data_IF_937836837016
#
_entry.id   IF_937836837016
#
_cell.length_a   1.000
_cell.length_b   1.000
_cell.length_c   1.000
_cell.angle_alpha   90.00
_cell.angle_beta   90.00
_cell.angle_gamma   90.00
#
_symmetry.space_group_name_H-M   'P 1'
#
loop_
_entity.id
_entity.type
_entity.pdbx_description
1 polymer ?
#
# COMPACT_ATOMS: atom_id res chain seq x y z
N UNK A 1 0.08 33.44 17.30
CA UNK A 1 -0.31 32.00 18.52
C UNK A 1 0.29 31.00 17.22
N UNK A 2 0.74 29.71 18.19
CA UNK A 2 1.49 28.57 17.27
C UNK A 2 0.40 27.93 16.86
N UNK A 3 0.17 27.74 15.75
CA UNK A 3 -0.61 26.79 14.97
C UNK A 3 -0.58 25.67 15.72
N UNK A 4 -1.49 25.20 15.91
CA UNK A 4 -1.57 23.27 16.11
C UNK A 4 -2.10 22.13 15.62
N UNK A 5 -1.13 21.24 15.43
CA UNK A 5 -1.55 20.37 14.56
C UNK A 5 -2.07 19.08 15.08
N UNK A 6 -2.96 18.32 14.27
CA UNK A 6 -3.73 16.64 14.64
C UNK A 6 -3.03 16.25 14.39
N UNK A 7 -2.48 15.23 15.58
CA UNK A 7 -1.94 13.93 15.87
C UNK A 7 -2.87 12.71 15.88
N UNK A 8 -3.21 11.97 15.16
CA UNK A 8 -3.79 10.43 15.16
C UNK A 8 -3.06 9.18 15.35
N UNK A 9 -3.74 8.71 16.01
CA UNK A 9 -3.14 7.37 16.08
C UNK A 9 -2.83 6.84 14.86
N UNK A 10 -3.62 6.90 13.95
CA UNK A 10 -3.56 5.81 12.13
C UNK A 10 -4.05 6.92 11.73
N UNK A 11 -3.68 6.80 10.42
CA UNK A 11 -3.65 7.37 8.92
C UNK A 11 -5.37 7.61 8.79
N UNK A 12 -5.60 6.16 8.99
CA UNK A 12 -7.00 6.39 8.59
C UNK A 12 -8.02 7.65 9.07
N UNK A 13 -7.54 7.93 10.47
CA UNK A 13 -8.37 8.75 11.48
C UNK A 13 -8.49 10.46 11.14
N UNK A 14 -7.73 10.47 9.96
CA UNK A 14 -7.54 11.99 9.21
C UNK A 14 -8.71 11.88 8.08
N UNK A 15 -9.48 11.29 7.67
CA UNK A 15 -11.01 11.19 7.44
C UNK A 15 -11.76 11.59 7.49
N UNK A 16 -11.92 11.95 9.46
CA UNK A 16 -12.32 12.76 10.01
C UNK A 16 -12.33 14.14 9.40
N UNK A 17 -11.27 15.41 8.97
CA UNK A 17 -11.12 15.79 8.37
C UNK A 17 -11.71 16.51 6.98
N UNK A 18 -12.03 15.23 6.39
CA UNK A 18 -12.55 15.29 4.68
C UNK A 18 -13.74 15.78 4.49
N UNK A 19 -14.50 15.96 5.46
CA UNK A 19 -15.93 17.00 5.21
C UNK A 19 -15.40 18.33 5.03
N UNK A 20 -14.02 18.89 5.47
CA UNK A 20 -13.74 20.30 4.58
C UNK A 20 -13.17 20.45 3.61
N UNK A 21 -12.81 18.92 2.74
CA UNK A 21 -12.02 19.37 1.68
C UNK A 21 -10.97 19.87 1.55
N UNK A 22 -9.95 19.56 2.43
CA UNK A 22 -8.22 19.98 2.86
C UNK A 22 -7.88 19.61 1.26
N UNK A 23 -7.82 18.68 0.57
CA UNK A 23 -6.98 18.77 -0.73
C UNK A 23 -7.42 18.57 -2.00
N UNK A 24 -8.65 19.98 -1.54
CA UNK A 24 -9.31 20.27 -2.89
C UNK A 24 -8.66 21.01 -3.56
N UNK A 25 -8.16 21.22 -4.72
CA UNK A 25 -8.01 22.42 -5.71
C UNK A 25 -5.86 22.33 -5.58
N UNK A 26 -5.42 21.36 -4.49
CA UNK A 26 -4.08 21.26 -3.61
C UNK A 26 -3.26 20.41 -4.23
N UNK A 27 -1.74 20.23 -4.26
CA UNK A 27 -1.10 19.27 -4.78
C UNK A 27 -0.86 18.66 -2.92
N UNK A 28 -1.16 17.50 -2.79
CA UNK A 28 -1.00 16.57 -1.26
C UNK A 28 0.80 16.47 -1.38
N UNK A 29 1.91 16.35 -0.81
CA UNK A 29 2.55 15.67 -0.39
C UNK A 29 2.48 15.19 0.74
N UNK A 30 2.70 13.51 0.76
CA UNK A 30 2.62 12.74 2.01
C UNK A 30 4.20 12.12 2.08
N UNK A 31 4.60 12.17 3.07
CA UNK A 31 5.78 11.21 3.83
C UNK A 31 4.94 10.21 4.48
N UNK A 32 5.16 9.13 4.19
CA UNK A 32 5.13 7.52 4.18
C UNK A 32 5.68 6.90 3.72
N UNK A 33 6.07 6.05 4.65
CA UNK A 33 6.95 4.71 3.99
C UNK A 33 6.18 3.59 2.98
N UNK A 34 5.04 3.22 3.30
CA UNK A 34 4.61 2.98 3.00
C UNK A 34 3.19 3.68 1.54
N UNK A 35 3.19 3.00 0.34
CA UNK A 35 2.15 3.64 -0.65
C UNK A 35 0.86 3.45 -0.35
N UNK A 36 -0.19 4.14 0.28
CA UNK A 36 -1.28 3.83 0.86
C UNK A 36 -2.63 4.28 -0.13
N UNK A 37 -2.08 3.69 -1.47
CA UNK A 37 -2.93 4.16 -2.91
C UNK A 37 -3.33 2.66 -3.25
N UNK A 38 -4.48 2.42 -3.32
CA UNK A 38 -5.26 0.88 -4.00
C UNK A 38 -6.61 0.99 -4.47
N UNK A 39 -6.87 0.29 -5.53
CA UNK A 39 -8.56 0.37 -5.85
C UNK A 39 -9.13 0.41 -4.44
N UNK A 40 -10.65 1.01 -4.39
CA UNK A 40 -11.51 0.97 -3.28
C UNK A 40 -11.93 -0.70 -3.50
N UNK A 41 -12.22 -1.24 -2.18
CA UNK A 41 -12.58 -2.25 -1.65
C UNK A 41 -14.58 -2.50 -2.62
N UNK A 42 -15.00 -3.31 -3.41
CA UNK A 42 -15.78 -3.39 -3.70
C UNK A 42 -17.17 -2.45 -3.27
N UNK A 43 -17.90 -1.27 -3.70
CA UNK A 43 -19.08 -0.73 -2.78
C UNK A 43 -18.48 0.50 -2.59
N UNK A 44 -17.11 0.39 -2.24
CA UNK A 44 -16.49 1.67 -0.96
C UNK A 44 -16.91 3.02 -2.01
N UNK A 45 -16.50 3.10 -3.14
CA UNK A 45 -17.02 4.37 -3.75
C UNK A 45 -18.30 4.73 -3.69
N UNK A 46 -19.08 4.09 -3.84
CA UNK A 46 -20.52 4.60 -3.63
C UNK A 46 -21.07 4.66 -2.03
N UNK A 47 -20.40 4.30 -1.44
CA UNK A 47 -20.40 4.63 0.40
C UNK A 47 -19.71 5.98 0.25
N UNK A 48 -18.93 5.81 0.14
CA UNK A 48 -17.84 7.52 0.09
C UNK A 48 -18.50 8.42 -0.44
N UNK A 49 -19.25 8.34 -1.91
CA UNK A 49 -20.27 9.17 -2.64
C UNK A 49 -21.43 9.74 -1.54
N UNK A 50 -21.87 8.66 -1.19
CA UNK A 50 -22.88 8.36 0.12
C UNK A 50 -22.66 9.59 1.50
N UNK A 51 -21.87 10.08 1.71
CA UNK A 51 -20.76 10.56 2.74
C UNK A 51 -21.09 11.89 2.39
N UNK A 52 -20.88 12.18 0.91
CA UNK A 52 -21.32 13.60 0.40
C UNK A 52 -22.83 14.26 1.22
N UNK A 53 -23.61 13.87 1.30
CA UNK A 53 -25.22 13.85 1.25
C UNK A 53 -24.91 14.21 2.91
N UNK A 54 -24.08 13.89 3.45
CA UNK A 54 -24.14 14.69 5.02
C UNK A 54 -24.59 13.79 5.61
N UNK A 55 -25.08 12.87 5.70
CA UNK A 55 -26.01 11.77 6.42
C UNK A 55 -25.26 10.61 7.55
N UNK A 56 -23.64 10.38 6.67
CA UNK A 56 -23.03 9.43 7.36
C UNK A 56 -21.20 9.93 7.52
N UNK A 57 -20.45 9.75 8.44
CA UNK A 57 -18.95 10.65 8.01
C UNK A 57 -18.33 9.91 7.74
N UNK A 58 -17.39 10.17 6.89
CA UNK A 58 -16.11 9.16 6.26
C UNK A 58 -15.55 8.62 7.17
N UNK A 59 -15.62 9.00 8.19
CA UNK A 59 -14.46 8.44 9.34
C UNK A 59 -15.57 7.01 10.02
N UNK A 60 -17.04 7.14 10.12
CA UNK A 60 -17.15 5.45 9.98
C UNK A 60 -17.20 4.61 9.08
N UNK A 61 -16.72 4.67 7.98
CA UNK A 61 -16.65 3.88 6.89
C UNK A 61 -15.23 3.55 6.82
N UNK A 62 -14.27 4.06 7.72
CA UNK A 62 -12.64 3.13 8.25
C UNK A 62 -12.79 2.21 8.76
N UNK A 63 -12.39 0.72 7.79
CA UNK A 63 -12.31 -0.42 8.18
C UNK A 63 -11.27 -0.27 9.85
N UNK A 64 -11.46 -1.07 10.43
CA UNK A 64 -10.70 -1.33 11.98
C UNK A 64 -9.53 -2.41 11.41
N UNK A 65 -8.14 -2.22 11.97
CA UNK A 65 -7.62 -3.08 11.57
C UNK A 65 -7.41 -4.06 12.59
N UNK A 66 -6.80 -5.37 11.81
CA UNK A 66 -6.08 -5.33 11.02
C UNK A 66 -7.31 -5.75 9.72
N UNK A 67 -8.48 -5.71 9.99
CA UNK A 67 -9.16 -6.13 8.32
C UNK A 67 -9.16 -5.75 7.36
N UNK A 68 -8.97 -6.58 6.37
CA UNK A 68 -9.05 -5.92 4.88
C UNK A 68 -10.13 -6.50 4.07
N UNK A 69 -10.50 -5.97 2.78
CA UNK A 69 -11.33 -5.98 1.79
C UNK A 69 -12.79 -5.84 2.45
N UNK A 70 -13.08 -4.99 3.25
CA UNK A 70 -14.28 -4.96 3.72
C UNK A 70 -15.49 -4.27 2.52
N UNK A 71 -16.51 -5.05 1.89
CA UNK A 71 -17.00 -4.30 1.17
C UNK A 71 -17.76 -2.75 1.80
N UNK A 72 -18.04 -1.42 0.62
CA UNK A 72 -18.14 -0.41 1.34
C UNK A 72 -17.20 -0.15 2.23
N UNK A 73 -16.41 -0.70 2.80
CA UNK A 73 -15.59 0.72 3.64
C UNK A 73 -13.90 1.00 2.96
N UNK A 74 -13.47 1.34 3.89
CA UNK A 74 -11.59 1.73 2.74
C UNK A 74 -10.61 1.72 4.26
N UNK A 75 -9.67 1.81 4.33
CA UNK A 75 -8.65 2.13 5.27
C UNK A 75 -7.17 2.19 5.08
N UNK A 76 -6.16 2.08 5.25
CA UNK A 76 -4.86 2.16 5.53
C UNK A 76 -4.77 2.28 3.82
N UNK A 77 -4.10 1.58 3.31
CA UNK A 77 -4.05 0.91 2.22
C UNK A 77 -4.65 0.90 0.91
N UNK A 78 -5.75 1.87 1.22
CA UNK A 78 -6.52 2.72 0.31
C UNK A 78 -6.96 3.73 0.44
N UNK A 79 -6.56 4.60 1.21
CA UNK A 79 -6.28 5.59 1.99
C UNK A 79 -7.23 6.81 0.76
N UNK A 80 -5.71 7.02 0.07
CA UNK A 80 -5.57 8.18 -0.90
C UNK A 80 -6.63 7.80 -1.68
N UNK A 81 -7.20 6.91 -2.35
CA UNK A 81 -8.45 6.40 -3.49
C UNK A 81 -9.30 6.92 -2.78
N UNK A 82 -9.61 6.88 -1.52
CA UNK A 82 -10.98 7.43 -0.72
C UNK A 82 -10.93 8.89 -0.51
N UNK A 83 -9.61 9.43 -0.11
CA UNK A 83 -9.52 10.82 -0.16
C UNK A 83 -9.34 11.93 -1.50
N UNK A 84 -10.00 11.18 -2.75
CA UNK A 84 -9.95 11.38 -4.14
C UNK A 84 -11.41 11.55 -4.16
N UNK A 85 -12.62 9.81 -3.74
CA UNK A 85 -13.54 10.71 -3.71
C UNK A 85 -14.00 11.45 -2.92
N UNK A 86 -13.54 11.74 -1.27
CA UNK A 86 -14.45 12.24 -0.70
C UNK A 86 -13.58 13.72 -0.64
N UNK A 87 -12.37 13.86 0.10
CA UNK A 87 -11.73 15.32 0.26
C UNK A 87 -11.34 16.04 -1.61
N UNK A 88 -11.20 15.66 -2.25
CA UNK A 88 -11.17 15.90 -3.69
C UNK A 88 -9.25 16.00 -4.03
N UNK A 89 -8.77 15.71 -3.15
CA UNK A 89 -7.36 14.71 -3.96
C UNK A 89 -7.87 14.42 -5.65
N UNK A 90 -6.25 15.29 -6.22
CA UNK A 90 -6.33 14.74 -7.58
C UNK A 90 -5.36 14.73 -7.87
N UNK A 91 -4.01 15.63 -7.37
CA UNK A 91 -2.64 15.15 -7.50
C UNK A 91 -1.93 14.81 -5.88
N UNK A 92 -1.41 13.68 -6.53
CA UNK A 92 -0.28 13.24 -4.95
C UNK A 92 1.06 12.87 -5.45
N UNK A 93 1.91 13.60 -4.17
CA UNK A 93 3.51 13.85 -4.46
C UNK A 93 3.55 12.47 -2.82
N UNK A 94 4.19 11.17 -3.44
CA UNK A 94 5.14 10.44 -2.48
C UNK A 94 6.23 10.49 -2.14
N UNK A 95 6.97 10.92 -1.36
CA UNK A 95 7.69 11.04 -0.69
C UNK A 95 8.10 9.97 -0.33
N UNK A 96 8.63 8.18 -0.60
CA UNK A 96 9.25 7.66 -0.07
C UNK A 96 10.22 7.61 1.17
N UNK A 97 10.44 6.87 2.22
CA UNK A 97 11.87 7.01 2.79
C UNK A 97 12.88 6.75 2.35
N UNK A 98 13.35 6.66 1.20
CA UNK A 98 14.53 5.75 0.72
C UNK A 98 15.41 6.86 0.80
N UNK A 99 16.74 6.13 1.70
CA UNK A 99 17.80 6.66 1.74
C UNK A 99 19.39 6.76 0.64
N UNK A 100 18.99 5.82 -0.66
CA UNK A 100 19.64 6.02 -1.73
C UNK A 100 18.96 6.34 -3.71
N UNK A 101 19.84 6.60 -4.11
CA UNK A 101 19.16 7.41 -5.38
C UNK A 101 19.81 6.68 -6.87
N UNK A 102 20.97 6.08 -6.06
CA UNK A 102 21.01 5.32 -7.51
C UNK A 102 20.54 3.98 -7.77
N UNK A 103 19.41 4.05 -9.78
CA UNK A 103 18.50 3.53 -9.63
C UNK A 103 17.23 3.71 -9.34
N UNK A 104 16.78 4.84 -8.41
CA UNK A 104 15.52 5.16 -7.85
C UNK A 104 14.41 4.76 -8.91
N UNK A 105 14.41 5.08 -10.19
CA UNK A 105 13.57 5.07 -11.04
C UNK A 105 12.88 3.77 -11.09
N UNK A 106 13.78 2.49 -11.25
CA UNK A 106 13.59 1.27 -10.94
C UNK A 106 12.50 0.66 -9.68
N UNK A 107 13.19 1.49 -8.70
CA UNK A 107 12.66 1.14 -7.28
C UNK A 107 11.06 1.87 -7.56
N UNK A 108 10.54 3.20 -8.14
CA UNK A 108 9.75 3.92 -8.32
C UNK A 108 8.37 3.37 -8.75
N UNK A 109 9.21 2.33 -10.08
CA UNK A 109 7.98 1.69 -11.14
C UNK A 109 7.67 0.16 -9.77
N UNK A 110 8.70 -0.65 -9.50
CA UNK A 110 8.31 -1.37 -8.49
C UNK A 110 7.42 -0.90 -7.32
N UNK A 111 7.42 0.04 -6.65
CA UNK A 111 6.45 0.38 -5.71
C UNK A 111 5.19 0.69 -6.33
N UNK A 112 4.73 0.88 -7.22
CA UNK A 112 3.18 1.28 -7.76
C UNK A 112 2.97 -0.34 -9.03
N UNK A 113 3.91 -1.20 -9.53
CA UNK A 113 3.63 -2.12 -10.35
C UNK A 113 2.68 -3.25 -9.66
N UNK A 114 2.17 -3.10 -8.49
CA UNK A 114 1.21 -3.61 -7.74
C UNK A 114 0.03 -3.42 -7.77
N UNK A 115 0.24 -1.64 -8.06
CA UNK A 115 -1.57 -1.57 -7.95
C UNK A 115 -1.90 -1.32 -9.13
N UNK A 116 -3.34 -2.04 -9.20
CA UNK A 116 -4.31 -2.45 -10.21
C UNK A 116 -4.87 -1.23 -10.55
N UNK A 117 -4.71 -1.18 -12.14
CA UNK A 117 -4.82 0.33 -12.85
C UNK A 117 -6.36 0.50 -13.43
N UNK A 118 -7.18 -1.09 -13.20
CA UNK A 118 -8.54 -1.41 -13.60
C UNK A 118 -8.34 -1.05 -15.42
N UNK A 119 -7.32 -1.49 -15.41
CA UNK A 119 -7.09 -0.04 -17.31
C UNK A 119 -5.79 -0.22 -17.55
N UNK A 120 -5.45 0.50 -18.53
CA UNK A 120 -3.67 0.56 -19.03
C UNK A 120 -3.33 1.54 -18.23
N UNK A 121 -2.19 2.19 -17.52
CA UNK A 121 -2.30 2.89 -16.93
C UNK A 121 -1.66 4.41 -17.26
N UNK A 122 -2.54 5.10 -17.42
CA UNK A 122 -2.58 6.79 -18.11
C UNK A 122 -0.95 7.41 -18.07
N UNK A 123 -0.30 7.18 -18.47
CA UNK A 123 1.28 7.97 -19.03
C UNK A 123 2.13 7.67 -18.23
N UNK A 124 2.93 6.72 -17.67
CA UNK A 124 3.57 6.49 -16.86
C UNK A 124 5.15 7.05 -17.54
N UNK A 125 5.77 8.05 -17.18
CA UNK A 125 6.80 8.63 -17.14
C UNK A 125 7.46 9.25 -16.15
N UNK A 126 8.92 8.92 -16.78
CA UNK A 126 9.89 9.22 -15.65
C UNK A 126 10.89 10.39 -16.10
N UNK A 127 10.89 11.53 -15.17
CA UNK A 127 11.93 12.18 -15.61
C UNK A 127 13.38 12.51 -15.16
N UNK A 128 13.77 13.80 -14.35
CA UNK A 128 14.89 13.81 -13.96
C UNK A 128 14.71 14.02 -12.38
N UNK A 129 13.57 13.94 -11.81
CA UNK A 129 13.29 14.48 -10.26
C UNK A 129 11.90 13.21 -9.78
N UNK A 130 11.67 12.73 -10.65
CA UNK A 130 10.16 11.94 -10.21
C UNK A 130 9.58 10.71 -11.00
N UNK A 131 9.08 10.16 -10.89
CA UNK A 131 8.23 8.78 -11.38
C UNK A 131 6.34 9.34 -11.36
N UNK A 132 6.19 10.20 -12.85
CA UNK A 132 4.41 10.43 -12.58
C UNK A 132 4.05 9.16 -13.35
N UNK A 133 1.96 9.39 -12.25
CA UNK A 133 1.56 8.05 -12.97
C UNK A 133 0.68 8.51 -12.54
N UNK A 134 -0.99 7.64 -13.63
CA UNK A 134 -2.09 8.03 -12.80
C UNK A 134 -2.90 6.66 -12.53
N UNK A 135 -3.30 6.59 -11.35
CA UNK A 135 -3.83 5.53 -10.45
C UNK A 135 -4.93 6.01 -9.66
N UNK A 136 -6.09 5.04 -9.92
CA UNK A 136 -7.12 5.05 -8.63
C UNK A 136 -7.64 6.48 -9.24
N UNK A 137 -7.98 7.40 -10.33
CA UNK A 137 -8.14 8.50 -10.39
C UNK A 137 -7.11 9.48 -9.42
N UNK A 138 -5.68 9.41 -9.33
CA UNK A 138 -5.18 10.15 -8.89
C UNK A 138 -3.69 10.39 -9.73
N UNK A 139 -3.41 11.62 -10.15
CA UNK A 139 -2.00 12.10 -10.72
C UNK A 139 -0.91 11.65 -9.54
N UNK A 140 -0.33 10.76 -9.21
CA UNK A 140 0.94 10.14 -8.36
C UNK A 140 2.03 10.84 -9.06
N UNK A 141 3.16 11.23 -8.04
CA UNK A 141 4.57 11.86 -8.56
C UNK A 141 5.21 10.47 -7.41
N UNK A 142 6.03 9.58 -7.73
CA UNK A 142 7.12 9.43 -6.44
C UNK A 142 8.17 9.84 -6.49
N UNK A 143 8.55 10.72 -6.14
CA UNK A 143 9.58 11.62 -5.45
C UNK A 143 10.91 11.07 -4.52
N UNK A 144 12.28 10.62 -4.95
CA UNK A 144 13.05 10.82 -4.31
C UNK A 144 13.06 11.84 -2.63
N UNK A 145 13.36 12.09 -1.68
CA UNK A 145 13.55 13.08 -0.49
C UNK A 145 14.74 14.08 -1.20
N UNK A 146 15.73 13.31 -1.41
CA UNK A 146 16.54 14.79 -2.11
C UNK A 146 16.22 15.44 -3.38
N UNK A 147 15.22 14.80 -3.83
CA UNK A 147 14.66 15.64 -5.41
C UNK A 147 13.60 16.15 -5.00
N UNK A 148 12.80 16.12 -4.16
CA UNK A 148 11.55 16.93 -3.69
C UNK A 148 11.99 18.38 -3.86
N UNK A 149 12.50 19.47 -3.52
CA UNK A 149 12.69 20.22 -3.76
C UNK A 149 12.55 20.93 -5.64
N UNK A 150 13.66 20.13 -6.07
CA UNK A 150 13.37 20.38 -7.56
C UNK A 150 12.46 19.75 -7.90
N UNK A 151 11.11 18.78 -7.62
CA UNK A 151 10.00 18.72 -8.59
C UNK A 151 9.35 19.45 -7.59
N UNK A 152 9.26 20.00 -6.46
CA UNK A 152 8.09 21.03 -6.16
C UNK A 152 8.35 22.60 -7.24
N UNK A 153 9.70 22.72 -7.45
CA UNK A 153 10.31 23.98 -7.98
C UNK A 153 9.93 23.93 -9.43
N UNK A 154 9.41 22.73 -9.89
CA UNK A 154 8.95 22.41 -11.39
C UNK A 154 8.05 22.27 -12.40
N UNK A 155 6.95 21.09 -10.84
CA UNK A 155 5.97 20.36 -11.46
C UNK A 155 4.59 20.91 -10.47
N UNK A 156 5.12 21.34 -9.45
CA UNK A 156 3.99 21.94 -8.29
C UNK A 156 4.16 23.35 -8.42
N UNK A 157 2.45 23.85 -8.80
CA UNK A 157 2.39 25.26 -9.08
C UNK A 157 0.74 26.06 -8.45
N UNK A 158 0.15 24.58 -7.74
CA UNK A 158 -0.97 25.02 -6.91
C UNK A 158 -0.06 25.06 -5.60
N UNK A 159 -1.38 25.65 -4.33
CA UNK A 159 -1.04 25.42 -3.01
C UNK A 159 -0.36 23.22 -2.57
N UNK A 160 0.27 23.80 -1.89
CA UNK A 160 0.95 22.56 -0.96
C UNK A 160 -0.19 22.41 0.20
N UNK A 161 -0.20 21.26 0.28
CA UNK A 161 -0.48 20.68 1.81
C UNK A 161 0.16 19.32 1.95
N UNK A 162 1.05 18.97 3.09
CA UNK A 162 1.55 18.03 3.59
C UNK A 162 0.87 17.00 4.93
N UNK A 163 1.11 15.77 4.18
CA UNK A 163 0.45 15.25 5.23
C UNK A 163 1.69 14.28 6.06
N UNK A 164 1.58 13.37 7.29
CA UNK A 164 2.37 12.92 7.94
C UNK A 164 1.96 12.06 8.03
N UNK A 165 2.77 10.37 7.65
CA UNK A 165 2.56 8.93 8.10
C UNK A 165 4.36 9.16 8.98
N UNK A 166 4.26 9.19 10.24
CA UNK A 166 5.34 8.82 11.32
C UNK A 166 6.57 7.66 10.82
N UNK A 167 5.74 7.06 10.31
CA UNK A 167 6.43 5.21 9.93
C UNK A 167 7.32 5.34 9.16
N UNK A 168 7.34 6.99 8.36
CA UNK A 168 8.22 7.24 7.25
C UNK A 168 9.62 7.18 8.13
N UNK A 169 9.92 7.85 9.48
CA UNK A 169 10.93 7.28 9.92
C UNK A 169 11.58 6.42 10.65
N UNK A 170 10.90 5.22 10.23
CA UNK A 170 11.73 3.45 10.38
C UNK A 170 11.52 2.86 9.72
N UNK A 171 12.58 1.80 9.53
CA UNK A 171 12.75 0.90 8.63
C UNK A 171 11.42 -0.29 8.65
N UNK A 172 12.09 -1.08 7.70
CA UNK A 172 11.01 -2.33 7.63
C UNK A 172 11.59 -3.30 9.45
N UNK A 173 11.95 -3.07 10.04
CA UNK A 173 12.34 -3.79 10.98
C UNK A 173 11.57 -2.69 12.29
N UNK A 174 11.28 -1.54 12.08
CA UNK A 174 11.15 -0.93 13.55
C UNK A 174 12.38 0.48 13.84
N UNK A 175 13.37 -0.09 13.03
CA UNK A 175 14.39 0.69 13.70
C UNK A 175 14.73 2.41 12.76
N UNK A 176 15.17 3.41 13.66
CA UNK A 176 14.74 4.57 12.94
C UNK A 176 16.07 4.42 11.47
N UNK A 177 15.13 4.77 10.74
CA UNK A 177 16.05 4.99 9.43
C UNK A 177 16.24 6.57 9.56
N UNK A 178 15.59 7.51 9.85
CA UNK A 178 15.27 9.26 9.03
C UNK A 178 15.41 9.79 10.83
N UNK A 179 15.98 11.12 10.87
CA UNK A 179 15.56 11.90 12.25
C UNK A 179 14.28 12.40 11.62
N UNK A 180 13.78 13.25 13.02
CA UNK A 180 12.75 14.31 13.28
C UNK A 180 13.15 15.28 12.68
N UNK A 181 14.61 15.88 12.45
CA UNK A 181 14.79 16.67 12.05
C UNK A 181 15.07 16.33 10.55
N UNK A 182 15.34 15.39 10.01
CA UNK A 182 15.06 15.14 8.58
C UNK A 182 14.16 15.56 8.51
N UNK A 183 12.87 14.65 8.44
CA UNK A 183 11.62 15.08 8.39
C UNK A 183 11.13 16.66 7.93
N UNK A 184 11.76 16.99 9.40
CA UNK A 184 10.82 18.27 9.74
C UNK A 184 11.91 19.32 8.13
N UNK A 185 13.37 19.21 8.04
CA UNK A 185 13.54 19.78 6.78
C UNK A 185 13.05 20.04 5.56
N UNK A 186 12.59 18.17 5.39
CA UNK A 186 11.97 17.68 3.92
C UNK A 186 10.66 18.89 4.21
N UNK A 187 9.54 19.00 5.54
CA UNK A 187 8.36 19.18 5.58
C UNK A 187 8.69 20.75 5.49
N UNK A 188 9.51 21.46 6.01
CA UNK A 188 10.03 23.00 5.72
C UNK A 188 10.44 23.24 4.39
N UNK A 189 10.95 22.15 3.22
CA UNK A 189 10.99 22.66 1.92
C UNK A 189 9.91 22.59 1.46
N UNK A 190 8.86 21.90 1.81
CA UNK A 190 7.25 21.46 0.96
C UNK A 190 6.52 23.24 0.88
N UNK A 191 6.71 23.65 1.95
CA UNK A 191 5.95 25.08 2.74
C UNK A 191 4.37 24.56 2.65
N UNK A 192 3.53 25.61 2.75
CA UNK A 192 2.57 25.52 2.74
C UNK A 192 1.74 24.77 4.08
N UNK A 193 0.55 24.81 4.27
CA UNK A 193 -0.07 24.08 5.25
C UNK A 193 0.43 22.38 5.83
N UNK A 194 0.30 21.90 6.98
CA UNK A 194 -0.06 20.86 7.18
C UNK A 194 -1.22 20.60 7.94
N UNK A 195 -1.74 19.31 6.90
CA UNK A 195 -2.92 18.44 7.40
C UNK A 195 -2.86 18.06 8.63
N UNK A 196 -1.92 16.94 8.67
CA UNK A 196 -2.16 15.97 9.88
C UNK A 196 -0.83 15.61 10.21
N UNK A 197 -0.54 14.55 11.21
CA UNK A 197 0.39 13.75 11.35
C UNK A 197 -0.33 12.37 11.99
N UNK A 198 0.41 11.30 11.32
CA UNK A 198 -0.45 10.19 12.36
C UNK A 198 0.66 9.22 12.50
N UNK A 199 1.06 8.53 13.76
CA UNK A 199 1.70 7.85 14.19
C UNK A 199 1.02 6.22 14.70
N UNK A 200 1.13 4.95 13.55
CA UNK A 200 0.74 3.89 13.85
C UNK A 200 1.42 2.60 14.87
N UNK A 201 1.02 2.92 16.18
CA UNK A 201 1.75 1.68 16.95
C UNK A 201 0.51 0.38 16.73
N UNK A 202 -0.73 0.53 16.26
CA UNK A 202 -1.44 -0.61 16.36
C UNK A 202 -1.35 -1.50 15.44
N UNK A 203 -1.05 -1.08 14.12
CA UNK A 203 -0.53 -1.53 12.68
C UNK A 203 0.68 -2.45 13.03
N UNK A 204 1.52 -1.88 14.14
CA UNK A 204 3.34 -2.70 13.82
C UNK A 204 4.08 -1.82 13.46
N UNK A 205 3.53 -0.64 12.19
CA UNK A 205 5.10 -0.35 11.23
C UNK A 205 6.02 0.33 12.67
N UNK A 206 5.07 1.29 13.40
CA UNK A 206 5.65 2.12 14.51
C UNK A 206 6.00 1.38 16.04
N UNK A 207 6.98 1.36 16.26
CA UNK A 207 7.11 0.60 17.68
C UNK A 207 6.61 1.65 18.86
N UNK A 208 5.97 0.92 20.07
CA UNK A 208 5.47 2.00 20.72
C UNK A 208 6.29 2.78 21.85
N UNK A 209 7.70 2.44 21.77
CA UNK A 209 8.34 3.60 22.22
C UNK A 209 8.50 4.89 21.50
N UNK A 210 8.37 4.74 20.20
CA UNK A 210 8.16 5.99 19.63
C UNK A 210 6.89 6.91 19.40
N UNK A 211 6.21 6.63 20.26
CA UNK A 211 5.29 6.99 20.44
C UNK A 211 5.06 8.53 20.34
N UNK A 212 5.79 9.30 20.83
CA UNK A 212 6.08 10.84 21.36
C UNK A 212 7.00 11.49 19.96
N UNK A 213 7.33 10.69 19.04
CA UNK A 213 7.85 11.18 18.16
C UNK A 213 7.14 12.47 17.07
N UNK A 214 5.50 12.70 17.26
CA UNK A 214 5.16 13.44 16.40
C UNK A 214 5.26 14.83 17.04
N UNK A 215 5.47 14.78 18.41
CA UNK A 215 5.41 16.24 19.10
C UNK A 215 6.91 16.71 18.77
N UNK A 216 7.97 16.05 18.97
CA UNK A 216 9.22 16.27 18.47
C UNK A 216 9.32 16.62 16.93
N UNK A 217 8.48 16.09 15.97
CA UNK A 217 8.72 16.60 14.81
C UNK A 217 7.95 18.04 14.57
N UNK A 218 6.31 18.19 15.63
CA UNK A 218 5.98 19.13 15.82
C UNK A 218 6.89 20.46 15.93
N UNK A 219 7.21 20.21 16.97
CA UNK A 219 8.14 21.13 17.81
C UNK A 219 9.33 21.72 16.90
N UNK A 220 9.66 20.72 15.96
CA UNK A 220 10.78 21.59 14.83
C UNK A 220 10.17 22.37 13.55
N UNK A 221 9.11 22.05 13.51
CA UNK A 221 7.86 23.26 12.72
C UNK A 221 7.91 24.08 13.06
N UNK A 222 8.00 24.45 14.84
CA UNK A 222 7.24 25.39 15.07
C UNK A 222 5.92 25.41 15.49
N UNK A 223 5.54 24.31 15.73
CA UNK A 223 3.64 23.78 16.45
C UNK A 223 3.90 23.34 17.00
N UNK A 224 2.71 22.96 17.64
CA UNK A 224 2.19 22.33 18.98
C UNK A 224 1.47 21.24 18.59
N UNK A 225 1.32 19.77 18.65
CA UNK A 225 1.09 18.97 18.27
C UNK A 225 -0.33 18.69 19.43
N UNK A 226 -1.63 18.34 18.90
CA UNK A 226 -2.88 17.88 19.55
C UNK A 226 -2.85 16.89 19.38
N UNK A 227 -3.37 15.94 20.39
CA UNK A 227 -3.53 14.39 19.92
C UNK A 227 -5.14 14.70 19.92
N UNK A 228 -5.54 13.74 18.94
CA UNK A 228 -6.78 13.61 18.20
C UNK A 228 -7.11 12.06 18.09
N UNK A 229 -8.19 12.03 18.68
CA UNK A 229 -8.84 10.68 17.76
C UNK A 229 -10.23 10.67 17.94
N UNK A 230 -10.61 9.96 16.76
CA UNK A 230 -12.09 9.80 16.28
C UNK A 230 -12.58 7.98 16.22
N UNK A 231 -11.72 7.53 16.28
CA UNK A 231 -12.38 5.94 16.38
C UNK A 231 -12.27 5.58 17.52
N UNK A 232 -12.92 4.55 17.85
CA UNK A 232 -13.04 4.05 19.25
C UNK A 232 -11.54 3.13 19.61
N UNK A 233 -11.26 3.03 20.59
CA UNK A 233 -9.79 2.41 20.71
C UNK A 233 -10.05 0.51 20.64
N UNK A 234 -9.68 -0.08 19.49
CA UNK A 234 -9.44 -1.26 19.34
C UNK A 234 -8.71 -1.87 20.37
N UNK A 235 -9.00 -2.80 21.10
CA UNK A 235 -7.33 -3.51 21.85
C UNK A 235 -7.30 -4.42 21.48
N UNK A 236 -6.31 -3.97 20.58
CA UNK A 236 -5.36 -5.55 19.74
C UNK A 236 -3.93 -5.23 20.25
N UNK A 237 -3.04 -6.21 20.91
CA UNK A 237 -1.83 -6.64 21.84
C UNK A 237 -1.02 -5.66 20.29
N UNK A 238 -0.59 -4.71 20.81
CA UNK A 238 0.58 -3.90 20.00
C UNK A 238 1.61 -4.94 19.66
N UNK A 239 1.73 -5.79 20.56
CA UNK A 239 3.48 -6.73 20.34
C UNK A 239 2.77 -7.81 19.76
N UNK A 240 1.47 -8.34 19.27
CA UNK A 240 1.69 -9.36 18.42
C UNK A 240 1.36 -8.57 16.68
N UNK A 241 0.75 -7.64 16.84
CA UNK A 241 0.76 -7.03 15.52
C UNK A 241 2.34 -6.54 15.22
N UNK A 242 3.33 -6.10 16.06
CA UNK A 242 4.17 -6.44 15.81
C UNK A 242 4.99 -7.39 15.49
N UNK A 243 4.56 -8.96 16.01
CA UNK A 243 5.04 -9.95 15.29
C UNK A 243 4.63 -10.44 14.14
N UNK A 244 3.31 -10.21 13.71
CA UNK A 244 2.62 -10.06 12.77
C UNK A 244 3.55 -9.46 11.44
N UNK A 245 4.07 -8.36 11.62
CA UNK A 245 5.08 -7.56 11.23
C UNK A 245 6.25 -7.75 10.57
N UNK A 246 6.98 -8.26 12.04
CA UNK A 246 8.52 -9.14 11.41
C UNK A 246 8.42 -10.33 11.17
N UNK A 247 7.21 -10.67 10.75
CA UNK A 247 7.15 -12.41 10.64
C UNK A 247 7.63 -13.48 11.50
N UNK A 248 7.78 -12.93 12.81
CA UNK A 248 8.46 -13.60 14.22
C UNK A 248 7.57 -14.56 14.97
N UNK A 249 7.62 -15.47 15.65
CA UNK A 249 7.05 -16.63 16.27
C UNK A 249 6.51 -15.95 17.54
N UNK A 250 4.64 -15.67 17.87
CA UNK A 250 4.39 -15.47 19.10
C UNK A 250 4.40 -16.63 19.96
N UNK A 251 4.97 -16.63 21.45
CA UNK A 251 5.29 -17.35 22.72
C UNK A 251 3.95 -17.65 22.94
N UNK A 252 3.30 -18.85 22.92
CA UNK A 252 1.77 -19.61 23.60
C UNK A 252 1.18 -19.88 22.96
N UNK A 253 -0.02 -20.72 23.49
CA UNK A 253 -1.09 -21.33 22.58
C UNK A 253 -2.11 -20.80 21.56
N UNK A 254 -1.71 -19.24 21.48
CA UNK A 254 -3.03 -18.76 20.89
C UNK A 254 -3.87 -18.19 21.74
N UNK A 255 -4.98 -16.97 21.57
CA UNK A 255 -6.15 -16.53 22.45
C UNK A 255 -6.79 -17.67 22.93
N UNK A 256 -7.24 -17.75 24.12
CA UNK A 256 -7.84 -18.77 25.21
C UNK A 256 -9.53 -18.66 24.19
N UNK A 257 -10.61 -19.66 24.93
CA UNK A 257 -11.64 -19.60 23.98
C UNK A 257 -12.51 -18.72 25.17
N UNK A 258 -12.53 -17.40 24.98
CA UNK A 258 -13.36 -16.89 25.68
C UNK A 258 -14.17 -15.45 24.42
N UNK A 259 -15.35 -15.49 24.66
CA UNK A 259 -16.65 -15.34 24.00
C UNK A 259 -16.63 -15.33 22.55
N UNK A 260 -17.03 -15.63 21.68
CA UNK A 260 -17.62 -16.18 20.50
C UNK A 260 -17.94 -14.91 19.09
N UNK A 261 -17.04 -14.49 18.45
CA UNK A 261 -17.66 -13.70 17.09
C UNK A 261 -16.32 -13.65 16.34
N UNK A 262 -16.77 -12.44 15.78
CA UNK A 262 -15.51 -12.09 14.70
C UNK A 262 -14.40 -11.17 15.16
N UNK A 263 -14.40 -11.03 16.29
CA UNK A 263 -13.32 -10.15 17.19
C UNK A 263 -12.25 -11.15 17.74
N UNK A 264 -12.70 -12.74 18.13
CA UNK A 264 -12.01 -13.72 18.52
C UNK A 264 -11.44 -14.54 16.99
N UNK A 265 -12.31 -14.14 16.01
CA UNK A 265 -12.25 -14.57 14.67
C UNK A 265 -10.59 -14.17 13.96
N UNK A 266 -10.63 -12.99 14.27
CA UNK A 266 -9.77 -11.26 13.70
C UNK A 266 -8.14 -12.04 15.19
N UNK A 267 -8.60 -12.20 16.15
CA UNK A 267 -7.25 -12.84 17.14
C UNK A 267 -7.07 -13.94 16.63
N UNK A 268 -7.33 -15.19 16.08
CA UNK A 268 -7.02 -16.56 15.76
C UNK A 268 -6.61 -15.98 14.68
N UNK A 269 -6.40 -15.33 13.32
CA UNK A 269 -6.34 -14.80 12.19
C UNK A 269 -4.28 -14.55 12.46
N UNK A 270 -4.72 -13.51 13.26
CA UNK A 270 -3.75 -12.77 13.49
C UNK A 270 -2.46 -13.74 14.16
N UNK A 271 -2.64 -14.43 15.19
CA UNK A 271 -1.93 -15.43 15.64
C UNK A 271 -1.57 -16.74 14.67
N UNK A 272 -2.29 -16.51 13.54
CA UNK A 272 -1.88 -17.48 12.46
C UNK A 272 -1.00 -16.75 11.30
N UNK A 273 -0.72 -15.83 10.99
CA UNK A 273 -0.22 -14.66 10.48
C UNK A 273 1.19 -14.77 11.27
N UNK A 274 1.27 -14.40 12.47
CA UNK A 274 2.43 -14.65 13.23
C UNK A 274 3.34 -16.26 13.07
N UNK A 275 3.09 -17.39 12.83
CA UNK A 275 2.80 -18.52 12.85
C UNK A 275 2.94 -19.38 11.48
N UNK A 276 2.68 -18.57 10.06
CA UNK A 276 2.73 -18.88 8.99
C UNK A 276 3.87 -18.95 8.48
N UNK A 277 5.41 -18.85 8.50
CA UNK A 277 6.51 -18.55 7.75
C UNK A 277 7.11 -19.89 8.39
N UNK A 278 6.88 -20.36 10.35
CA UNK A 278 7.23 -21.66 10.88
C UNK A 278 6.06 -22.79 10.81
N UNK A 279 5.06 -22.96 10.52
CA UNK A 279 4.24 -23.82 11.12
C UNK A 279 3.38 -23.61 9.70
N UNK A 280 3.41 -23.91 8.31
CA UNK A 280 1.95 -23.59 7.68
C UNK A 280 0.43 -24.29 7.99
N UNK A 281 0.58 -25.77 8.83
CA UNK A 281 -0.25 -26.46 9.50
C UNK A 281 -1.06 -25.81 10.25
N UNK A 282 -0.17 -25.06 11.14
CA UNK A 282 -0.72 -24.23 12.28
C UNK A 282 -1.38 -22.85 11.55
N UNK A 283 -0.93 -22.48 10.78
CA UNK A 283 -1.78 -21.51 10.38
C UNK A 283 -2.28 -21.95 9.52
N UNK A 284 -2.87 -22.92 8.92
CA UNK A 284 -4.33 -23.39 8.24
C UNK A 284 -4.97 -23.87 9.17
N UNK A 285 -4.75 -24.26 10.92
CA UNK A 285 -5.48 -24.40 12.10
C UNK A 285 -5.90 -23.28 12.32
N UNK A 286 -5.60 -22.15 11.93
CA UNK A 286 -6.22 -20.91 12.91
C UNK A 286 -7.24 -20.66 12.00
N UNK A 287 -6.04 -20.44 10.59
CA UNK A 287 -7.48 -20.10 9.36
C UNK A 287 -8.66 -21.23 9.04
N UNK A 288 -9.20 -21.64 9.34
CA UNK A 288 -10.12 -22.31 10.10
C UNK A 288 -11.22 -21.97 11.02
N UNK A 289 -10.31 -21.92 12.08
CA UNK A 289 -10.82 -21.76 13.80
C UNK A 289 -11.05 -20.03 13.10
N UNK A 290 -10.32 -19.43 12.80
CA UNK A 290 -11.10 -18.19 12.50
C UNK A 290 -12.50 -17.88 11.58
N UNK A 291 -12.34 -18.88 10.54
CA UNK A 291 -14.18 -19.09 10.01
C UNK A 291 -14.92 -19.87 10.72
N UNK A 292 -14.47 -20.09 11.44
CA UNK A 292 -15.62 -20.99 12.26
C UNK A 292 -16.76 -19.58 13.36
N UNK A 293 -15.64 -18.91 13.76
CA UNK A 293 -15.72 -17.35 14.53
C UNK A 293 -16.39 -16.21 13.21
N UNK A 294 -16.98 -16.62 11.95
CA UNK A 294 -17.31 -15.95 11.50
C UNK A 294 -16.10 -14.78 10.93
N UNK A 295 -14.78 -15.21 10.73
CA UNK A 295 -13.73 -14.44 9.66
C UNK A 295 -13.01 -15.11 9.23
N UNK A 296 -12.76 -14.61 7.96
CA UNK A 296 -12.03 -15.16 6.90
C UNK A 296 -11.03 -14.21 6.34
N UNK A 297 -9.78 -14.55 6.84
CA UNK A 297 -8.60 -13.32 6.12
C UNK A 297 -8.12 -13.44 4.86
N UNK A 298 -7.91 -12.81 4.27
CA UNK A 298 -7.43 -12.75 2.99
C UNK A 298 -5.96 -12.81 2.93
N UNK A 299 -5.24 -12.11 3.69
CA UNK A 299 -3.98 -12.03 4.76
C UNK A 299 -3.90 -13.24 4.80
N UNK A 300 -4.02 -13.79 5.69
CA UNK A 300 -3.76 -15.38 6.49
C UNK A 300 -3.57 -16.22 5.61
N UNK A 301 -4.69 -16.41 4.13
CA UNK A 301 -4.77 -17.16 3.30
C UNK A 301 -3.08 -16.77 2.43
N UNK A 302 -3.53 -15.71 2.08
CA UNK A 302 -2.39 -15.65 1.29
C UNK A 302 -0.77 -16.31 2.26
N UNK A 303 -0.22 -15.84 3.07
CA UNK A 303 0.53 -16.34 3.60
C UNK A 303 0.65 -17.90 4.11
N UNK A 304 -0.52 -18.39 4.01
CA UNK A 304 -0.44 -20.07 3.90
C UNK A 304 0.50 -20.10 2.24
N UNK A 305 -0.42 -19.73 1.63
CA UNK A 305 -0.46 -20.32 0.07
C UNK A 305 1.34 -20.12 -0.31
N UNK A 306 1.52 -18.84 0.10
CA UNK A 306 3.20 -18.55 -0.33
C UNK A 306 4.47 -19.63 0.84
N UNK A 307 3.86 -19.97 1.48
CA UNK A 307 4.53 -21.05 2.76
C UNK A 307 4.21 -22.49 1.81
N UNK A 308 3.26 -22.80 1.65
CA UNK A 308 2.72 -24.33 1.22
C UNK A 308 3.83 -24.01 -0.62
N UNK A 309 3.63 -22.62 -1.18
CA UNK A 309 4.48 -22.87 -2.55
C UNK A 309 5.82 -23.33 -2.50
N UNK A 310 6.55 -22.45 -1.18
CA UNK A 310 8.16 -22.60 -0.86
C UNK A 310 8.18 -24.21 -0.57
N UNK A 311 7.23 -24.51 0.13
CA UNK A 311 7.45 -25.96 0.59
C UNK A 311 7.41 -27.19 -0.95
N UNK A 312 6.85 -26.41 -2.19
CA UNK A 312 6.66 -27.22 -2.73
C UNK A 312 5.57 -28.00 -2.94
N UNK A 313 4.43 -27.82 -2.18
CA UNK A 313 2.97 -28.10 -2.46
C UNK A 313 1.93 -27.18 -2.86
N UNK A 314 2.27 -27.08 -4.57
CA UNK A 314 1.74 -25.86 -5.51
C UNK A 314 0.53 -26.39 -5.43
N UNK A 315 -0.15 -27.41 -5.06
CA UNK A 315 -1.46 -27.56 -5.24
C UNK A 315 -2.22 -26.85 -4.40
N UNK A 316 -2.04 -27.29 -2.95
CA UNK A 316 -2.18 -26.74 -1.44
C UNK A 316 -2.37 -24.98 -1.94
N UNK A 317 -0.83 -24.75 -2.49
CA UNK A 317 -0.15 -23.50 -2.58
C UNK A 317 -1.66 -22.53 -3.29
N UNK A 318 -2.04 -22.94 -4.53
CA UNK A 318 -3.22 -22.73 -5.31
C UNK A 318 -4.25 -22.43 -4.48
N UNK A 319 -4.75 -23.09 -4.17
CA UNK A 319 -5.99 -22.97 -3.15
C UNK A 319 -6.31 -22.57 -2.61
N UNK A 320 -5.03 -21.84 -1.33
CA UNK A 320 -5.18 -20.74 -0.88
C UNK A 320 -4.36 -19.74 -1.16
N UNK A 321 -4.05 -19.56 -2.61
CA UNK A 321 -4.18 -18.44 -3.00
C UNK A 321 -4.85 -17.72 -3.89
N UNK A 322 -6.02 -18.45 -4.02
CA UNK A 322 -6.78 -18.28 -5.32
C UNK A 322 -7.62 -17.74 -4.54
N UNK A 323 -8.09 -18.54 -2.93
CA UNK A 323 -8.58 -17.87 -1.94
C UNK A 323 -8.61 -16.88 -1.32
N UNK A 324 -7.10 -16.64 -1.19
CA UNK A 324 -6.77 -15.14 -0.81
C UNK A 324 -7.36 -13.46 -1.85
N UNK A 325 -7.50 -13.85 -3.03
CA UNK A 325 -7.82 -12.95 -3.94
C UNK A 325 -8.89 -13.11 -4.38
N UNK A 326 -10.07 -14.14 -3.78
CA UNK A 326 -11.65 -14.27 -3.62
C UNK A 326 -11.83 -13.12 -2.53
N UNK A 327 -10.93 -13.81 -1.52
CA UNK A 327 -11.71 -12.43 -0.22
C UNK A 327 -11.23 -10.80 -0.42
N UNK A 328 -10.21 -10.66 -1.06
CA UNK A 328 -9.42 -9.22 -1.64
C UNK A 328 -9.25 -9.28 -2.73
N UNK A 329 -9.58 -9.13 -3.86
CA UNK A 329 -8.96 -9.40 -5.37
C UNK A 329 -8.62 -7.55 -5.40
N UNK A 330 -8.46 -6.49 -4.79
CA UNK A 330 -8.19 -5.37 -5.16
C UNK A 330 -7.14 -4.88 -4.67
N UNK A 331 -6.61 -5.71 -3.23
CA UNK A 331 -5.13 -5.69 -2.58
C UNK A 331 -3.93 -6.06 -3.39
N UNK A 332 -2.92 -5.29 -3.16
CA UNK A 332 -1.48 -5.78 -3.29
C UNK A 332 -1.07 -7.08 -3.41
N UNK A 333 -1.24 -7.71 -1.85
CA UNK A 333 -1.22 -8.96 -1.44
C UNK A 333 -2.04 -10.04 -2.47
N UNK A 334 -3.08 -9.42 -3.04
CA UNK A 334 -4.25 -10.15 -4.26
C UNK A 334 -3.73 -10.62 -5.11
N UNK A 335 -2.91 -9.00 -5.70
CA UNK A 335 -2.47 -9.59 -7.18
C UNK A 335 -0.66 -9.98 -6.81
N UNK A 336 -0.23 -10.07 -5.98
CA UNK A 336 1.41 -10.79 -5.72
C UNK A 336 0.07 -12.24 -5.43
N UNK A 337 -0.50 -12.78 -4.84
CA UNK A 337 -1.31 -13.93 -4.78
C UNK A 337 -1.31 -14.78 -6.05
N UNK A 338 -1.77 -14.00 -7.23
CA UNK A 338 -2.35 -14.19 -8.55
C UNK A 338 -0.94 -14.31 -9.01
N UNK A 339 0.01 -13.61 -8.85
CA UNK A 339 1.16 -14.20 -9.71
C UNK A 339 1.77 -14.92 -9.08
N UNK A 340 1.73 -15.71 -7.96
CA UNK A 340 2.37 -16.80 -7.06
C UNK A 340 1.22 -17.95 -7.34
N UNK A 341 -0.01 -17.50 -7.77
CA UNK A 341 -1.27 -18.43 -8.18
C UNK A 341 -0.04 -19.02 -9.31
N UNK A 342 -0.48 -18.49 -10.62
CA UNK A 342 0.40 -18.53 -11.72
C UNK A 342 0.98 -19.20 -11.94
N UNK A 343 2.05 -19.06 -11.00
CA UNK A 343 3.34 -19.99 -10.71
C UNK A 343 3.46 -21.16 -10.49
N UNK A 344 2.20 -21.19 -9.45
CA UNK A 344 1.36 -23.02 -9.12
C UNK A 344 0.94 -23.19 -10.03
N UNK A 345 0.43 -22.52 -11.02
CA UNK A 345 -0.50 -23.61 -12.49
C UNK A 345 0.66 -23.95 -13.38
N UNK A 346 1.55 -22.95 -13.33
CA UNK A 346 2.94 -23.51 -14.24
C UNK A 346 3.27 -25.07 -13.98
N UNK A 347 3.83 -25.24 -12.65
CA UNK A 347 4.00 -26.52 -12.19
C UNK A 347 3.60 -27.33 -12.08
N UNK A 348 2.30 -27.31 -12.00
CA UNK A 348 0.66 -28.10 -11.98
C UNK A 348 0.21 -28.76 -13.27
N UNK A 349 0.34 -27.78 -13.98
CA UNK A 349 -0.58 -27.39 -15.91
C UNK A 349 0.17 -27.38 -17.02
N UNK A 350 1.31 -26.92 -16.62
CA UNK A 350 2.42 -26.62 -17.49
C UNK A 350 2.52 -25.05 -18.11
N UNK A 351 2.84 -24.97 -19.23
CA UNK A 351 3.56 -23.79 -19.73
C UNK A 351 2.29 -22.73 -20.51
N UNK A 352 1.69 -23.59 -21.08
CA UNK A 352 0.03 -23.20 -21.79
C UNK A 352 -1.13 -22.80 -20.88
N UNK A 353 -0.97 -23.52 -19.69
CA UNK A 353 -2.15 -23.26 -18.54
C UNK A 353 -1.84 -21.32 -18.25
N UNK A 354 -0.25 -21.55 -18.17
CA UNK A 354 0.25 -20.67 -17.09
C UNK A 354 0.36 -19.36 -18.46
N UNK A 355 0.76 -19.41 -19.07
CA UNK A 355 1.05 -18.31 -20.00
C UNK A 355 -0.60 -17.57 -19.96
N UNK A 356 -1.67 -18.23 -20.23
CA UNK A 356 -3.00 -17.59 -20.02
C UNK A 356 -3.14 -16.54 -19.05
N UNK A 357 -3.09 -17.25 -17.61
CA UNK A 357 -2.89 -16.39 -16.38
C UNK A 357 -2.14 -15.19 -16.59
N UNK A 358 -0.82 -15.40 -16.80
CA UNK A 358 0.43 -14.37 -16.80
C UNK A 358 -0.42 -13.23 -17.96
N UNK A 359 -1.02 -14.09 -18.73
CA UNK A 359 -1.44 -12.72 -19.74
C UNK A 359 -2.55 -11.67 -19.32
N UNK A 360 -3.50 -12.34 -18.69
CA UNK A 360 -4.63 -11.85 -18.09
C UNK A 360 -3.87 -10.68 -16.78
N UNK A 361 -2.69 -11.54 -16.06
CA UNK A 361 -1.76 -10.24 -15.24
C UNK A 361 -1.33 -9.26 -15.98
N UNK A 362 -0.55 -9.42 -17.10
CA UNK A 362 -0.13 -8.73 -17.98
C UNK A 362 -0.75 -7.55 -18.03
N UNK A 363 -2.47 -7.48 -18.33
CA UNK A 363 -2.71 -6.66 -18.75
C UNK A 363 -3.85 -5.64 -17.48
N UNK A 364 -3.50 -6.58 -16.71
CA UNK A 364 -4.03 -5.85 -15.02
C UNK A 364 -2.64 -5.52 -14.48
N UNK A 365 -1.63 -5.77 -14.38
CA UNK A 365 -0.49 -5.27 -13.64
C UNK A 365 0.32 -4.97 -14.89
N UNK A 366 0.52 -3.75 -15.73
CA UNK A 366 0.95 -3.32 -17.18
C UNK A 366 2.29 -2.99 -16.64
N UNK A 367 2.73 -2.48 -15.19
CA UNK A 367 4.05 -1.83 -14.79
C UNK A 367 4.91 -3.33 -14.41
N UNK A 368 4.23 -4.54 -13.82
CA UNK A 368 5.11 -5.21 -13.15
C UNK A 368 6.01 -6.05 -14.38
N UNK A 369 7.39 -5.70 -14.29
CA UNK A 369 8.10 -6.23 -15.07
C UNK A 369 8.55 -7.72 -15.05
N UNK A 370 8.32 -8.33 -13.83
CA UNK A 370 8.82 -9.39 -13.55
C UNK A 370 7.23 -10.46 -14.31
N UNK A 371 6.05 -10.09 -14.51
CA UNK A 371 5.00 -10.27 -15.24
C UNK A 371 5.44 -10.59 -16.82
N UNK A 372 5.64 -9.46 -17.42
CA UNK A 372 6.05 -9.66 -18.59
C UNK A 372 7.01 -10.19 -19.21
N UNK A 373 8.17 -10.22 -18.03
CA UNK A 373 9.00 -11.19 -18.36
C UNK A 373 8.78 -13.10 -18.55
N UNK A 374 7.85 -12.97 -18.11
CA UNK A 374 7.45 -14.75 -17.49
C UNK A 374 6.82 -14.76 -19.02
N UNK A 375 5.47 -14.02 -19.36
CA UNK A 375 4.93 -13.96 -20.59
C UNK A 375 5.92 -14.17 -21.54
N UNK A 376 6.87 -13.34 -21.91
CA UNK A 376 7.09 -14.05 -23.16
C UNK A 376 8.08 -14.77 -23.31
N UNK A 377 8.88 -15.45 -22.28
CA UNK A 377 9.09 -16.57 -21.96
C UNK A 377 8.33 -18.12 -22.28
N UNK A 378 7.05 -17.77 -21.36
CA UNK A 378 5.98 -18.71 -21.62
C UNK A 378 5.68 -18.46 -22.98
N UNK A 379 5.04 -17.48 -23.70
CA UNK A 379 4.75 -17.35 -24.96
C UNK A 379 5.82 -17.62 -26.17
N UNK A 380 7.30 -17.45 -26.28
CA UNK A 380 8.51 -18.33 -27.28
C UNK A 380 8.42 -19.75 -26.48
N UNK A 381 8.40 -20.26 -25.79
CA UNK A 381 8.59 -21.37 -25.59
C UNK A 381 7.25 -22.53 -26.39
N UNK A 382 5.76 -21.50 -26.20
CA UNK A 382 4.67 -22.07 -26.79
C UNK A 382 4.86 -21.88 -28.66
N UNK A 383 5.41 -21.42 -29.22
CA UNK A 383 5.64 -20.52 -30.24
C UNK A 383 4.65 -19.69 -30.46
N UNK A 384 4.24 -18.54 -29.56
CA UNK A 384 3.72 -17.47 -29.53
C UNK A 384 4.09 -16.43 -30.04
N UNK A 385 4.18 -15.83 -31.53
CA UNK A 385 5.06 -15.12 -31.28
C UNK A 385 4.31 -13.56 -31.55
N UNK A 386 2.84 -13.31 -31.76
CA UNK A 386 2.16 -12.34 -31.59
C UNK A 386 2.19 -11.76 -29.71
N UNK A 387 2.40 -12.57 -29.21
CA UNK A 387 2.69 -12.31 -27.57
C UNK A 387 4.03 -12.17 -27.18
N UNK A 388 4.69 -12.69 -27.42
CA UNK A 388 6.43 -12.78 -27.19
C UNK A 388 6.53 -11.48 -27.46
N UNK A 389 6.13 -10.52 -28.96
CA UNK A 389 6.29 -9.35 -29.87
C UNK A 389 5.42 -7.81 -28.61
N UNK A 390 4.52 -8.48 -27.99
CA UNK A 390 3.40 -7.54 -26.96
C UNK A 390 4.60 -7.36 -26.13
N UNK A 391 5.27 -8.20 -25.29
CA UNK A 391 5.86 -8.46 -24.38
C UNK A 391 7.29 -8.11 -24.12
N UNK A 392 8.05 -7.77 -25.68
CA UNK A 392 8.93 -7.25 -25.79
C UNK A 392 8.40 -5.95 -25.69
N UNK A 393 7.42 -5.19 -26.10
CA UNK A 393 7.18 -3.90 -26.57
C UNK A 393 7.02 -3.11 -24.73
N UNK A 394 6.26 -4.05 -24.29
CA UNK A 394 5.79 -3.85 -22.71
C UNK A 394 7.23 -4.04 -21.64
N UNK A 395 7.93 -4.52 -22.38
CA UNK A 395 9.62 -4.76 -21.37
C UNK A 395 10.40 -3.45 -22.04
N UNK A 396 10.26 -3.34 -22.92
CA UNK A 396 11.21 -1.83 -23.86
C UNK A 396 10.71 -0.90 -23.04
N UNK A 397 9.02 -0.47 -22.88
CA UNK A 397 8.32 0.76 -22.20
C UNK A 397 9.08 0.67 -20.55
N UNK A 398 9.10 -0.57 -20.17
CA UNK A 398 9.38 -0.62 -18.37
C UNK A 398 10.86 -0.02 -18.07
N UNK A 399 12.09 -0.27 -19.37
CA UNK A 399 13.12 -0.49 -19.78
C UNK A 399 13.86 1.47 -19.90
N UNK A 400 12.35 2.14 -20.83
CA UNK A 400 12.56 3.56 -20.98
C UNK A 400 11.81 4.32 -19.25
N UNK A 401 11.51 3.85 -18.72
CA UNK A 401 10.55 4.16 -17.37
C UNK A 401 12.05 4.34 -16.12
N UNK A 402 12.92 3.15 -16.60
CA UNK A 402 13.97 3.05 -15.54
C UNK A 402 15.34 3.16 -15.84
N UNK A 403 15.20 3.48 -17.13
CA UNK A 403 16.71 4.34 -17.47
C UNK A 403 17.04 5.89 -17.30
N UNK A 404 18.19 6.11 -16.33
CA UNK A 404 17.98 7.98 -16.08
C UNK A 404 18.52 8.16 -17.47
N UNK A 405 17.73 9.76 -17.65
CA UNK A 405 17.40 10.20 -18.84
C UNK A 405 16.68 10.10 -19.92
N UNK A 406 16.16 9.03 -19.69
CA UNK A 406 15.04 8.70 -21.23
C UNK A 406 14.02 9.51 -21.88
N UNK A 407 14.13 10.97 -20.81
CA UNK A 407 13.40 11.67 -21.52
C UNK A 407 13.90 13.24 -21.34
N UNK A 408 14.33 14.11 -22.26
CA UNK A 408 14.14 15.19 -22.83
C UNK A 408 14.59 15.27 -24.56
N UNK A 409 14.10 14.57 -25.37
CA UNK A 409 15.11 15.50 -26.35
C UNK A 409 14.56 17.02 -26.37
N UNK A 410 15.95 17.36 -26.05
CA UNK A 410 15.89 19.32 -26.33
C UNK A 410 15.22 19.79 -26.74
N UNK A 411 13.72 20.38 -26.46
CA UNK A 411 13.17 21.81 -26.63
C UNK A 411 14.19 22.93 -26.71
N UNK A 412 14.93 23.16 -27.85
CA UNK A 412 16.09 23.97 -28.25
C UNK A 412 15.53 23.73 -29.89
N UNK A 413 14.52 24.25 -30.32
CA UNK A 413 13.90 24.14 -31.99
C UNK A 413 12.60 24.16 -32.28
N UNK A 414 11.98 24.80 -31.79
CA UNK A 414 10.60 25.84 -32.10
C UNK A 414 10.11 26.86 -32.09
#
# INVERSE_FOLDING_TARGET
MPVDVDLFEEHGEVAALWPDRPYHGRTVVCFDRHLDLKPLAPGGEKALRATRDGNVSPAELVRRLPVRGVPGAFGLDDFWSAAAVVAGLTDLVWVPSWRSYAGWQAHAVDSVSLIRTGGTPTEPRTDGCCLTVTLCGVRLAVVPPDLLARHLDRHVHMDVVTDIDLDWLVDEHGRFEHTAQDLAGLVGVCGGALAAMTWSTRSGFLPAEYRTVGTDVAARLGLRARESSFLPTTPWPEDLMLHVHRGTAVPGPGPAHKEGGPEQGIAVALHGLAQAGLSPGRAEECFERAAGYGYRSSWLAYKIGAARYALGDHRTAREYLREAVRLDPEDTLGAHARIMGARATLRLEGPAAALSEFRALGAELPLRRGVWKTVRVLASAEGDTDTTRAAEGQLRLLERLTVPGAAEPDAEGM
#
